data_IF_006423264079
#
_entry.id   IF_006423264079
#
_cell.length_a   1.000
_cell.length_b   1.000
_cell.length_c   1.000
_cell.angle_alpha   90.00
_cell.angle_beta   90.00
_cell.angle_gamma   90.00
#
_symmetry.space_group_name_H-M   'P 1'
#
loop_
_entity.id
_entity.type
_entity.pdbx_description
1 polymer ?
#
# COMPACT_ATOMS: atom_id res chain seq x y z
N UNK A 1 -16.91 9.66 17.95
CA UNK A 1 -16.14 8.51 18.30
C UNK A 1 -14.73 8.57 17.66
N UNK A 2 -13.59 7.97 18.21
CA UNK A 2 -12.14 8.09 17.62
C UNK A 2 -12.15 6.37 16.48
N UNK A 3 -13.28 5.39 16.75
CA UNK A 3 -13.10 4.48 16.17
C UNK A 3 -14.57 4.71 14.68
N UNK A 4 -13.69 4.30 13.41
CA UNK A 4 -15.17 4.02 12.37
C UNK A 4 -15.97 3.34 12.75
N UNK A 5 -17.69 4.16 12.34
CA UNK A 5 -18.76 3.38 12.47
C UNK A 5 -18.82 2.12 11.64
N UNK A 6 -19.40 1.17 12.84
CA UNK A 6 -19.57 -0.15 12.25
C UNK A 6 -20.28 -0.45 11.23
N UNK A 7 -21.54 0.54 11.38
CA UNK A 7 -22.45 0.54 10.20
C UNK A 7 -22.30 0.93 8.99
N UNK A 8 -20.83 1.42 8.65
CA UNK A 8 -20.25 2.30 7.11
C UNK A 8 -19.12 1.53 6.60
N UNK A 9 -18.71 0.45 7.76
CA UNK A 9 -17.19 -0.35 7.21
C UNK A 9 -17.54 -1.79 7.39
N UNK A 10 -17.74 -2.51 6.36
CA UNK A 10 -18.11 -4.13 6.85
C UNK A 10 -17.02 -4.49 7.23
N UNK A 11 -15.42 -4.35 6.63
CA UNK A 11 -14.35 -5.00 6.70
C UNK A 11 -13.14 -4.45 6.90
N UNK A 12 -12.31 -4.88 7.19
CA UNK A 12 -11.09 -4.12 7.08
C UNK A 12 -10.38 -5.12 7.04
N UNK A 13 -9.00 -5.46 5.72
CA UNK A 13 -8.09 -6.14 5.48
C UNK A 13 -6.46 -5.95 5.87
N UNK A 14 -6.01 -6.58 6.23
CA UNK A 14 -4.99 -6.33 7.10
C UNK A 14 -3.44 -7.34 5.97
N UNK A 15 -3.07 -6.51 5.54
CA UNK A 15 -2.22 -7.01 4.51
C UNK A 15 -0.77 -6.92 4.75
N UNK A 16 -0.20 -7.81 5.35
CA UNK A 16 1.33 -8.13 5.03
C UNK A 16 2.41 -9.07 4.56
N UNK A 17 3.02 -9.65 4.36
CA UNK A 17 4.25 -10.86 3.90
C UNK A 17 3.85 -11.26 5.57
N UNK A 18 3.95 -10.84 6.51
CA UNK A 18 4.25 -11.75 7.79
C UNK A 18 2.99 -11.80 8.57
N UNK A 19 1.77 -11.53 7.92
CA UNK A 19 0.72 -12.09 8.39
C UNK A 19 0.26 -13.48 8.10
N UNK A 20 -0.30 -14.34 9.29
CA UNK A 20 -0.83 -15.79 8.21
C UNK A 20 -2.38 -15.39 7.76
N UNK A 21 -2.53 -16.18 6.77
CA UNK A 21 -3.97 -15.96 6.06
C UNK A 21 -4.62 -16.36 6.99
N UNK A 22 -6.55 -15.77 6.98
CA UNK A 22 -7.11 -16.42 8.15
C UNK A 22 -7.82 -17.10 7.25
N UNK A 23 -7.91 -18.64 8.15
CA UNK A 23 -9.03 -19.80 7.76
C UNK A 23 -8.21 -20.42 6.69
N UNK A 24 -6.75 -20.30 6.52
CA UNK A 24 -6.02 -20.98 5.27
C UNK A 24 -5.35 -21.73 6.45
N UNK A 25 -5.85 -23.36 6.71
CA UNK A 25 -4.90 -24.17 7.20
C UNK A 25 -3.37 -24.65 6.67
N UNK A 26 -2.16 -24.36 7.65
CA UNK A 26 -1.28 -24.58 7.72
C UNK A 26 -0.37 -23.11 7.00
N UNK A 27 -1.06 -22.10 6.96
CA UNK A 27 -0.67 -20.49 6.43
C UNK A 27 0.47 -19.95 7.55
N UNK A 28 1.90 -20.30 8.04
CA UNK A 28 2.37 -19.68 8.39
C UNK A 28 2.98 -18.25 8.13
N UNK A 29 2.75 -16.87 8.80
CA UNK A 29 3.30 -15.59 8.70
C UNK A 29 4.24 -15.88 9.02
N UNK A 30 5.25 -14.60 8.61
CA UNK A 30 6.45 -14.63 9.03
C UNK A 30 6.73 -14.06 9.96
N UNK A 31 5.95 -14.15 11.12
CA UNK A 31 6.14 -14.09 12.43
C UNK A 31 4.97 -13.21 13.31
N UNK A 32 4.58 -12.74 13.11
CA UNK A 32 3.46 -11.91 13.37
C UNK A 32 2.23 -12.28 14.00
N UNK A 33 2.03 -12.55 15.56
CA UNK A 33 0.82 -13.50 16.08
C UNK A 33 -0.45 -12.98 16.02
N UNK A 34 -1.42 -13.93 15.43
CA UNK A 34 -2.79 -13.09 15.04
C UNK A 34 -3.81 -13.67 16.59
N UNK A 35 -2.98 -13.84 17.68
CA UNK A 35 -3.70 -13.90 18.94
C UNK A 35 -4.45 -12.69 19.18
N UNK A 36 -3.50 -11.39 19.39
CA UNK A 36 -4.22 -10.21 19.88
C UNK A 36 -5.70 -9.54 18.69
N UNK A 37 -5.69 -10.58 17.60
CA UNK A 37 -6.77 -10.20 16.78
C UNK A 37 -8.14 -10.87 17.30
N UNK A 38 -7.74 -12.24 16.69
CA UNK A 38 -8.43 -13.65 16.84
C UNK A 38 -9.23 -13.61 18.58
N UNK A 39 -7.98 -13.68 19.55
CA UNK A 39 -8.39 -14.38 20.59
C UNK A 39 -8.98 -13.20 21.59
N UNK A 40 -8.68 -12.12 20.92
CA UNK A 40 -9.43 -10.73 22.05
C UNK A 40 -10.70 -10.47 21.90
N UNK A 41 -11.24 -11.11 21.19
CA UNK A 41 -12.70 -11.41 21.47
C UNK A 41 -13.26 -10.77 20.07
N UNK A 42 -14.39 -10.20 19.54
CA UNK A 42 -15.18 -9.46 18.79
C UNK A 42 -14.46 -8.25 18.65
N UNK A 43 -14.45 -7.53 16.96
CA UNK A 43 -14.36 -6.33 16.83
C UNK A 43 -15.35 -5.81 16.31
N UNK A 44 -15.82 -4.67 16.70
CA UNK A 44 -17.30 -3.74 15.95
C UNK A 44 -16.82 -3.60 14.19
N UNK A 45 -15.88 -3.84 14.03
CA UNK A 45 -15.53 -4.41 12.29
C UNK A 45 -14.61 -5.33 11.85
N UNK A 46 -15.02 -6.29 11.05
CA UNK A 46 -14.59 -7.69 11.19
C UNK A 46 -13.35 -7.75 10.51
N UNK A 47 -11.90 -7.56 10.96
CA UNK A 47 -10.52 -7.82 10.59
C UNK A 47 -10.22 -9.32 9.73
N UNK A 48 -9.53 -8.93 8.51
CA UNK A 48 -9.18 -10.44 8.23
C UNK A 48 -8.00 -10.14 7.64
N UNK A 49 -7.03 -11.05 8.34
CA UNK A 49 -5.37 -10.98 7.56
C UNK A 49 -5.18 -11.77 6.37
N UNK A 50 -4.40 -10.81 5.69
CA UNK A 50 -3.86 -11.10 4.89
C UNK A 50 -2.40 -11.60 4.24
N UNK A 51 -2.09 -12.40 3.74
CA UNK A 51 -0.70 -13.14 3.52
C UNK A 51 0.00 -12.64 1.99
N UNK A 52 0.70 -10.98 2.04
CA UNK A 52 1.00 -10.24 0.84
C UNK A 52 2.33 -9.58 1.02
N UNK A 53 2.83 -10.01 -0.06
CA UNK A 53 4.06 -9.50 0.02
C UNK A 53 3.81 -8.85 -1.17
N UNK A 54 3.24 -7.23 -0.93
CA UNK A 54 3.48 -5.91 -2.08
C UNK A 54 4.74 -5.68 -2.82
N UNK A 55 5.78 -6.03 -2.16
CA UNK A 55 6.61 -5.68 -2.87
C UNK A 55 6.76 -6.34 -4.48
N UNK A 56 6.36 -7.78 -4.24
CA UNK A 56 6.05 -8.46 -5.18
C UNK A 56 4.53 -8.27 -6.09
N UNK A 57 5.26 -8.34 -7.77
CA UNK A 57 4.28 -7.65 -8.41
C UNK A 57 3.10 -8.67 -8.73
N UNK A 58 3.18 -10.13 -8.68
CA UNK A 58 2.59 -11.16 -8.83
C UNK A 58 1.87 -10.81 -7.50
N UNK A 59 2.12 -10.99 -6.33
CA UNK A 59 1.03 -11.01 -4.94
C UNK A 59 0.08 -10.04 -4.99
N UNK A 60 0.62 -8.67 -5.41
CA UNK A 60 -0.15 -7.43 -5.69
C UNK A 60 -0.86 -7.00 -6.56
N UNK A 61 -0.67 -7.97 -7.87
CA UNK A 61 -2.17 -7.79 -8.95
C UNK A 61 -2.69 -9.22 -8.52
N UNK A 62 -2.38 -10.15 -7.60
CA UNK A 62 -3.53 -10.82 -7.35
C UNK A 62 -4.08 -10.83 -6.07
N UNK A 63 -3.37 -9.78 -5.13
CA UNK A 63 -4.61 -8.85 -4.04
C UNK A 63 -5.40 -7.74 -4.71
N UNK A 64 -5.13 -7.61 -6.08
CA UNK A 64 -5.58 -6.53 -6.78
C UNK A 64 -7.00 -7.38 -7.65
N UNK A 65 -6.76 -8.45 -8.09
CA UNK A 65 -7.89 -9.00 -8.69
C UNK A 65 -8.75 -9.20 -7.40
N UNK A 66 -8.60 -9.74 -5.94
CA UNK A 66 -9.46 -9.29 -5.01
C UNK A 66 -10.18 -8.26 -4.72
N UNK A 67 -9.51 -7.03 -5.16
CA UNK A 67 -10.28 -5.64 -4.78
C UNK A 67 -11.18 -5.31 -5.81
N UNK A 68 -10.13 -5.71 -7.43
CA UNK A 68 -11.00 -5.55 -8.66
C UNK A 68 -12.07 -5.87 -8.99
N UNK A 69 -12.25 -7.51 -8.57
CA UNK A 69 -13.64 -8.36 -8.31
C UNK A 69 -14.96 -7.93 -7.33
N UNK A 70 -14.42 -6.78 -6.45
CA UNK A 70 -15.41 -6.44 -5.61
C UNK A 70 -15.99 -5.06 -5.83
N UNK A 71 -17.15 -5.07 -6.02
CA UNK A 71 -17.96 -3.46 -6.18
C UNK A 71 -18.14 -2.93 -5.01
N UNK A 72 -17.44 -3.44 -4.06
CA UNK A 72 -17.99 -2.60 -2.92
C UNK A 72 -17.21 -1.48 -2.88
N UNK A 73 -17.32 -0.11 -2.27
CA UNK A 73 -16.63 0.56 -1.98
C UNK A 73 -15.23 0.64 -0.97
N UNK A 74 -14.37 0.58 -1.75
CA UNK A 74 -13.13 0.38 -0.51
C UNK A 74 -11.41 1.56 -1.03
N UNK A 75 -11.14 1.84 0.09
CA UNK A 75 -10.18 2.60 0.39
C UNK A 75 -8.91 2.18 0.88
N UNK A 76 -8.00 1.95 -0.23
CA UNK A 76 -6.40 1.28 0.08
C UNK A 76 -5.53 2.15 1.03
N UNK A 77 -5.26 1.83 2.45
CA UNK A 77 -4.21 2.57 3.21
C UNK A 77 -3.06 2.05 3.55
N UNK A 78 -2.03 2.93 3.40
CA UNK A 78 -0.68 2.23 3.65
C UNK A 78 -0.08 3.11 4.73
N UNK A 79 0.22 2.49 5.63
CA UNK A 79 0.77 2.86 6.93
C UNK A 79 2.23 2.42 6.76
N UNK A 80 3.17 3.08 7.28
CA UNK A 80 4.47 2.73 7.34
C UNK A 80 4.88 2.16 5.81
N UNK A 81 4.92 2.62 5.03
CA UNK A 81 5.08 1.77 3.61
C UNK A 81 6.32 2.58 3.27
N UNK A 82 7.78 2.01 3.98
CA UNK A 82 8.82 2.39 3.77
C UNK A 82 9.85 1.89 2.15
N UNK A 83 10.07 3.20 1.74
CA UNK A 83 10.77 2.86 0.29
C UNK A 83 10.14 2.62 -0.66
N UNK A 84 10.10 1.80 -1.84
CA UNK A 84 9.05 1.89 -2.79
C UNK A 84 7.67 1.67 -2.63
N UNK A 85 7.28 0.92 -1.56
CA UNK A 85 6.46 0.36 -1.07
C UNK A 85 5.20 1.06 -1.34
N UNK A 86 5.08 2.11 -0.94
CA UNK A 86 3.81 3.66 -1.65
C UNK A 86 3.73 4.13 -3.02
N UNK A 87 4.74 3.43 -3.93
CA UNK A 87 5.03 3.64 -5.54
C UNK A 87 3.75 2.34 -5.64
N UNK A 88 4.29 0.86 -5.01
CA UNK A 88 3.32 -0.50 -4.98
C UNK A 88 1.68 -0.23 -4.94
N UNK A 89 1.55 0.57 -3.85
CA UNK A 89 0.41 0.79 -3.35
C UNK A 89 -0.34 1.80 -4.28
N UNK A 90 -0.11 2.93 -5.13
CA UNK A 90 0.11 3.50 -5.83
C UNK A 90 -0.47 2.91 -7.34
N UNK A 91 0.34 1.77 -7.20
CA UNK A 91 0.11 0.82 -8.01
C UNK A 91 -1.23 0.22 -8.35
N UNK A 92 -1.29 -0.26 -7.01
CA UNK A 92 -2.50 -1.28 -6.77
C UNK A 92 -3.98 0.04 -6.84
N UNK A 93 -3.80 1.06 -6.83
CA UNK A 93 -5.30 2.28 -6.44
C UNK A 93 -5.22 2.33 -8.00
N UNK A 94 -4.29 2.93 -8.61
CA UNK A 94 -4.68 3.05 -10.07
C UNK A 94 -4.78 1.71 -10.95
N UNK A 95 -4.64 0.54 -10.53
CA UNK A 95 -5.13 -0.50 -11.19
C UNK A 95 -6.43 -0.95 -10.88
N UNK A 96 -6.80 -0.90 -9.46
CA UNK A 96 -8.57 -0.49 -9.07
C UNK A 96 -9.40 0.11 -10.42
N UNK A 97 -8.73 1.80 -9.64
CA UNK A 97 -9.51 2.61 -10.62
C UNK A 97 -9.90 2.02 -12.27
N UNK A 98 -9.28 1.43 -13.29
CA UNK A 98 -9.07 1.31 -14.71
C UNK A 98 -9.84 0.61 -14.98
N UNK A 99 -9.76 -1.21 -13.11
CA UNK A 99 -10.77 -1.86 -13.47
C UNK A 99 -12.21 -1.73 -13.41
N UNK A 100 -12.67 -0.78 -13.24
CA UNK A 100 -14.27 -0.17 -12.68
C UNK A 100 -14.05 -0.79 -11.30
N UNK A 101 -13.72 -1.44 -10.61
CA UNK A 101 -13.69 -1.78 -9.69
C UNK A 101 -13.92 -0.67 -8.28
N UNK A 102 -14.49 -1.14 -6.74
CA UNK A 102 -15.32 -0.29 -5.63
C UNK A 102 -14.00 0.63 -5.27
N UNK A 103 -12.78 0.27 -5.60
CA UNK A 103 -11.70 1.28 -5.20
C UNK A 103 -12.23 2.87 -5.55
N UNK A 104 -12.15 3.77 -4.28
CA UNK A 104 -12.88 5.37 -4.48
C UNK A 104 -12.04 5.80 -3.59
N UNK A 105 -10.74 5.57 -2.96
CA UNK A 105 -9.40 6.35 -2.36
C UNK A 105 -8.14 5.63 -1.58
N UNK A 106 -6.97 6.21 -1.76
CA UNK A 106 -6.36 5.91 -1.61
C UNK A 106 -5.83 7.12 0.13
N UNK A 107 -4.81 6.39 0.70
CA UNK A 107 -4.71 7.13 1.97
C UNK A 107 -3.07 6.69 2.10
N UNK A 108 -2.33 7.50 2.08
CA UNK A 108 -0.66 7.06 2.20
C UNK A 108 0.31 7.71 3.38
N UNK A 109 0.64 7.29 4.50
CA UNK A 109 1.66 7.41 5.22
C UNK A 109 2.76 7.05 4.93
N UNK A 110 3.68 7.50 4.33
CA UNK A 110 5.41 6.78 4.05
C UNK A 110 5.98 7.37 4.88
N UNK A 111 6.89 6.49 5.64
CA UNK A 111 7.73 6.93 6.59
C UNK A 111 9.35 6.57 6.37
N UNK A 112 9.56 6.32 5.20
CA UNK A 112 11.10 6.34 4.68
C UNK A 112 11.23 6.57 3.14
N UNK A 113 12.05 7.12 2.75
CA UNK A 113 12.19 7.54 1.19
C UNK A 113 12.84 6.22 0.69
N UNK A 114 12.67 6.11 -1.13
CA UNK A 114 13.43 4.76 -1.09
C UNK A 114 15.06 5.06 -1.42
N UNK A 115 15.45 4.02 -1.48
CA UNK A 115 16.88 3.50 -0.91
C UNK A 115 17.79 4.67 -1.24
N UNK A 116 18.88 5.32 -0.74
CA UNK A 116 19.70 5.61 -1.44
C UNK A 116 21.21 4.55 -2.04
N UNK A 117 21.04 4.09 -2.13
CA UNK A 117 21.36 2.62 -3.01
C UNK A 117 20.67 2.31 -4.23
N UNK A 118 19.50 3.06 -4.80
CA UNK A 118 18.77 3.11 -6.18
C UNK A 118 19.13 4.25 -6.31
N UNK A 119 20.07 5.95 -5.92
CA UNK A 119 20.33 6.44 -6.34
C UNK A 119 21.43 5.92 -7.38
N UNK A 120 22.53 5.69 -6.76
CA UNK A 120 24.16 4.77 -7.25
C UNK A 120 23.89 4.07 -8.18
N UNK A 121 22.57 3.26 -8.21
CA UNK A 121 21.59 2.18 -9.64
C UNK A 121 21.23 3.11 -10.60
N UNK A 122 20.97 4.67 -10.40
CA UNK A 122 20.64 5.28 -11.48
C UNK A 122 18.61 4.42 -11.79
N UNK A 123 18.33 4.23 -10.58
CA UNK A 123 16.83 3.11 -10.42
C UNK A 123 15.77 4.46 -11.49
N UNK A 124 15.17 4.13 -12.37
CA UNK A 124 14.22 4.93 -12.53
C UNK A 124 12.87 4.27 -12.05
N UNK A 125 11.79 4.99 -11.12
CA UNK A 125 10.44 4.74 -11.12
C UNK A 125 9.69 5.00 -12.20
N UNK A 126 8.54 4.21 -12.27
CA UNK A 126 7.72 4.39 -13.61
C UNK A 126 6.08 3.80 -13.03
N UNK A 127 5.32 4.66 -12.65
CA UNK A 127 3.89 4.74 -12.28
C UNK A 127 2.94 5.30 -12.15
N UNK A 128 1.61 4.84 -12.89
CA UNK A 128 0.77 5.96 -13.42
C UNK A 128 0.82 6.90 -14.24
N UNK A 129 1.83 6.56 -15.29
CA UNK A 129 2.31 7.21 -16.56
C UNK A 129 3.58 8.45 -16.18
N UNK A 130 3.52 8.62 -14.95
CA UNK A 130 5.00 9.29 -14.49
C UNK A 130 6.02 8.56 -13.74
N UNK A 131 7.32 9.16 -14.26
CA UNK A 131 8.31 8.80 -14.24
C UNK A 131 9.38 9.45 -13.42
N UNK A 132 9.97 9.83 -12.79
CA UNK A 132 11.39 9.77 -12.02
C UNK A 132 11.95 9.13 -11.58
N UNK A 133 13.25 9.67 -11.59
CA UNK A 133 15.23 9.09 -11.30
C UNK A 133 14.93 8.91 -9.46
N UNK A 134 15.94 7.96 -8.98
CA UNK A 134 16.14 8.27 -7.63
C UNK A 134 17.20 9.13 -7.49
N UNK A 135 17.55 9.83 -8.04
CA UNK A 135 18.22 11.11 -7.68
C UNK A 135 17.40 12.34 -7.29
N UNK A 136 16.55 12.43 -7.86
CA UNK A 136 15.14 13.41 -7.61
C UNK A 136 14.98 13.72 -6.06
N UNK A 137 14.77 12.54 -5.33
CA UNK A 137 14.53 12.36 -4.62
C UNK A 137 15.95 12.84 -3.25
N UNK A 138 17.13 12.71 -3.89
CA UNK A 138 18.53 12.35 -3.09
C UNK A 138 19.23 13.58 -3.51
N UNK A 139 19.51 14.04 -4.24
CA UNK A 139 20.15 15.23 -4.65
C UNK A 139 19.84 16.35 -5.28
N UNK A 140 20.12 17.04 -4.20
CA UNK A 140 19.65 18.96 -3.80
C UNK A 140 19.07 20.01 -4.95
N UNK A 141 20.00 19.48 -6.63
CA UNK A 141 19.74 19.69 -7.50
C UNK A 141 18.67 19.44 -8.53
N UNK A 142 17.95 18.26 -8.21
CA UNK A 142 17.65 17.53 -8.77
C UNK A 142 15.84 17.56 -8.39
N UNK A 143 15.86 17.72 -7.35
CA UNK A 143 14.60 17.97 -6.25
C UNK A 143 13.91 19.08 -6.15
N UNK A 144 14.29 20.06 -7.11
CA UNK A 144 13.45 21.09 -7.13
C UNK A 144 13.50 22.28 -6.10
N UNK A 145 15.01 21.92 -5.28
CA UNK A 145 14.99 22.58 -4.26
C UNK A 145 14.11 22.43 -3.15
N UNK A 146 13.41 21.63 -3.27
CA UNK A 146 12.58 20.62 -2.36
C UNK A 146 13.30 19.90 -1.06
N UNK A 147 12.62 19.84 -0.08
CA UNK A 147 13.58 18.60 0.72
C UNK A 147 13.06 17.24 0.40
N UNK A 148 13.60 16.08 0.58
CA UNK A 148 13.81 14.87 0.19
C UNK A 148 12.22 14.17 0.74
N UNK A 149 12.00 14.74 1.57
CA UNK A 149 10.44 14.17 2.00
C UNK A 149 9.20 14.94 1.07
N UNK A 150 9.62 16.22 0.83
CA UNK A 150 7.97 16.71 -0.10
C UNK A 150 8.86 16.33 -1.57
N UNK A 151 10.00 16.08 -2.33
CA UNK A 151 9.74 15.82 -3.39
C UNK A 151 9.44 14.36 -3.55
N UNK A 152 9.74 13.79 -2.92
CA UNK A 152 8.98 12.24 -2.80
C UNK A 152 7.79 12.48 -3.17
N UNK A 153 6.73 13.29 -2.00
CA UNK A 153 5.54 13.34 -1.78
C UNK A 153 4.69 13.75 -3.05
N UNK A 154 5.60 14.91 -3.83
CA UNK A 154 5.16 15.32 -4.34
C UNK A 154 5.12 14.46 -6.24
N UNK A 155 5.85 13.31 -6.35
CA UNK A 155 6.42 12.48 -7.08
C UNK A 155 4.82 11.34 -6.94
N UNK A 156 4.89 10.93 -5.64
CA UNK A 156 3.54 9.94 -5.20
C UNK A 156 2.49 10.87 -5.87
N UNK A 157 2.45 12.07 -6.08
CA UNK A 157 0.98 12.55 -6.02
C UNK A 157 0.96 12.49 -7.59
N UNK A 158 2.07 12.68 -8.44
CA UNK A 158 2.54 12.84 -9.59
C UNK A 158 1.49 11.40 -10.32
N UNK A 159 2.13 10.47 -9.62
CA UNK A 159 1.81 8.82 -9.91
C UNK A 159 0.18 8.20 -10.15
N UNK A 160 -0.26 9.42 -9.06
CA UNK A 160 -1.99 8.93 -9.41
C UNK A 160 -2.75 9.11 -10.70
N UNK A 161 -2.81 8.45 -11.09
CA UNK A 161 -3.68 8.32 -12.24
C UNK A 161 -5.35 8.70 -12.10
N UNK A 162 -5.57 9.88 -12.46
CA UNK A 162 -6.64 10.42 -11.79
C UNK A 162 -7.58 11.64 -12.92
#
# INVERSE_FOLDING_TARGET
SELLPPTSVEQIYLVDKVWPNRNVAGSKGGGISTSHIYDFGSWPIRLVTLQVDITKGRELRDLGRHVIRDPCPTIICGIHLCGTLSLRAIQLFNDGLHSGCGVVGLILAPCCLPRRQQRDRRFCYEVGGHRFGAEELHDRGANFGLGAPAAFREHLFACIDV
#
